data_IF_883601180169
#
_entry.id   IF_883601180169
#
_cell.length_a   1.000
_cell.length_b   1.000
_cell.length_c   1.000
_cell.angle_alpha   90.00
_cell.angle_beta   90.00
_cell.angle_gamma   90.00
#
_symmetry.space_group_name_H-M   'P 1'
#
loop_
_entity.id
_entity.type
_entity.pdbx_description
1 polymer ?
#
# COMPACT_ATOMS: atom_id res chain seq x y z
N UNK A 1 -26.41 19.86 -60.27
CA UNK A 1 -26.75 19.88 -58.64
C UNK A 1 -26.89 18.64 -57.50
N UNK A 2 -26.14 18.38 -56.29
CA UNK A 2 -26.03 17.83 -55.57
C UNK A 2 -25.35 16.30 -56.14
N UNK A 3 -23.95 15.99 -55.12
CA UNK A 3 -24.25 15.58 -53.85
C UNK A 3 -22.48 14.95 -53.64
N UNK A 4 -21.83 15.70 -52.41
CA UNK A 4 -20.54 15.80 -52.24
C UNK A 4 -20.83 13.39 -51.73
N UNK A 5 -19.62 12.75 -51.77
CA UNK A 5 -19.85 11.88 -50.80
C UNK A 5 -17.95 11.44 -50.68
N UNK A 6 -18.13 11.81 -49.43
CA UNK A 6 -16.89 11.09 -49.13
C UNK A 6 -16.58 9.71 -48.52
N UNK A 7 -15.67 9.53 -49.27
CA UNK A 7 -15.37 7.95 -49.28
C UNK A 7 -14.57 7.44 -47.66
N UNK A 8 -14.77 7.14 -46.33
CA UNK A 8 -14.44 6.93 -45.44
C UNK A 8 -13.92 5.40 -45.38
N UNK A 9 -12.97 5.61 -45.81
CA UNK A 9 -11.94 4.20 -45.43
C UNK A 9 -11.67 3.87 -44.01
N UNK A 10 -12.28 2.44 -43.55
CA UNK A 10 -12.49 1.98 -42.48
C UNK A 10 -10.99 1.32 -42.15
N UNK A 11 -9.91 1.47 -41.63
CA UNK A 11 -9.05 0.49 -41.04
C UNK A 11 -9.40 0.25 -39.78
N UNK A 12 -9.34 -1.27 -39.64
CA UNK A 12 -9.73 -1.83 -38.40
C UNK A 12 -8.30 -1.91 -37.59
N UNK A 13 -7.96 -1.89 -36.54
CA UNK A 13 -7.12 -1.86 -35.81
C UNK A 13 -7.92 -2.20 -34.89
N UNK A 14 -7.70 -3.55 -34.29
CA UNK A 14 -8.22 -4.48 -32.82
C UNK A 14 -7.32 -4.25 -31.88
N UNK A 15 -7.92 -4.12 -30.71
CA UNK A 15 -7.88 -4.16 -29.67
C UNK A 15 -6.90 -3.28 -28.65
N UNK A 16 -7.60 -2.33 -28.24
CA UNK A 16 -6.89 -1.81 -26.95
C UNK A 16 -7.35 -2.73 -26.28
N UNK A 17 -6.59 -3.23 -25.15
CA UNK A 17 -6.63 -3.56 -23.87
C UNK A 17 -5.18 -4.03 -23.03
N UNK A 18 -4.60 -3.10 -22.44
CA UNK A 18 -3.27 -3.70 -21.81
C UNK A 18 -3.13 -2.11 -20.85
N UNK A 19 -3.70 -1.63 -20.12
CA UNK A 19 -4.01 -0.59 -19.45
C UNK A 19 -2.89 -0.97 -18.32
N UNK A 20 -1.80 -0.55 -18.47
CA UNK A 20 -0.58 -0.80 -17.65
C UNK A 20 -1.13 0.07 -16.35
N UNK A 21 -0.84 -1.15 -15.42
CA UNK A 21 -1.24 -0.30 -13.76
C UNK A 21 -0.28 0.27 -13.13
N UNK A 22 -0.01 0.43 -12.00
CA UNK A 22 1.25 1.44 -11.65
C UNK A 22 2.29 0.34 -11.20
N UNK A 23 2.61 0.68 -12.14
CA UNK A 23 4.80 0.41 -12.31
C UNK A 23 5.17 0.79 -10.70
N UNK A 24 5.22 -0.06 -9.58
CA UNK A 24 5.93 -0.35 -8.91
C UNK A 24 7.38 -0.59 -9.76
N UNK A 25 8.28 -0.01 -10.09
CA UNK A 25 9.80 -0.17 -10.83
C UNK A 25 10.49 -1.45 -10.52
N UNK A 26 11.38 -2.18 -10.64
CA UNK A 26 11.83 -2.81 -10.22
C UNK A 26 13.11 -2.14 -9.67
N UNK A 27 13.14 -2.13 -8.82
CA UNK A 27 14.25 -1.50 -8.09
C UNK A 27 15.79 -0.82 -8.69
N UNK A 28 16.13 0.48 -8.60
CA UNK A 28 17.21 0.50 -9.43
C UNK A 28 18.16 -0.44 -9.16
N UNK A 29 18.91 -1.26 -10.41
CA UNK A 29 19.91 -2.09 -10.19
C UNK A 29 21.58 -1.33 -10.30
N UNK A 30 21.44 -0.12 -9.52
CA UNK A 30 22.41 0.46 -9.20
C UNK A 30 22.89 0.71 -7.71
N UNK A 31 24.42 0.61 -7.01
CA UNK A 31 24.43 1.25 -6.10
C UNK A 31 24.65 2.63 -5.90
N UNK A 32 24.32 2.92 -4.72
CA UNK A 32 23.69 4.06 -3.93
C UNK A 32 24.97 4.77 -3.42
N UNK A 33 24.94 5.99 -3.91
CA UNK A 33 26.75 6.26 -3.90
C UNK A 33 26.06 7.57 -2.69
N UNK A 34 27.38 8.07 -1.80
CA UNK A 34 26.65 8.78 -0.72
C UNK A 34 27.78 10.24 -0.98
N UNK A 35 27.25 11.35 -0.90
CA UNK A 35 28.48 12.40 -1.92
C UNK A 35 27.65 13.43 -0.44
N UNK A 36 28.51 14.59 -0.29
CA UNK A 36 28.86 15.49 0.32
C UNK A 36 29.67 15.86 1.83
N UNK A 37 29.96 17.13 2.43
CA UNK A 37 30.86 17.20 3.54
C UNK A 37 30.44 17.01 4.69
N UNK A 38 30.82 15.84 5.40
CA UNK A 38 30.91 15.34 6.35
C UNK A 38 29.93 14.03 7.20
N UNK A 39 29.01 13.72 5.89
CA UNK A 39 27.95 12.58 6.05
C UNK A 39 28.91 11.15 5.84
N UNK A 40 29.00 10.60 7.02
CA UNK A 40 29.70 9.30 7.41
C UNK A 40 28.25 7.88 7.17
N UNK A 41 27.92 7.53 6.81
CA UNK A 41 27.14 6.06 6.77
C UNK A 41 27.57 5.26 7.69
N UNK A 42 26.89 5.28 8.49
CA UNK A 42 26.34 3.91 10.10
C UNK A 42 26.12 2.77 9.39
N UNK A 43 25.11 2.89 8.09
CA UNK A 43 24.86 1.50 7.36
C UNK A 43 25.05 1.77 6.12
N UNK A 44 24.53 0.12 5.52
CA UNK A 44 24.84 -0.29 4.05
C UNK A 44 23.79 1.03 3.11
N UNK A 45 24.25 1.80 2.20
CA UNK A 45 23.50 2.39 1.67
C UNK A 45 22.47 1.70 0.61
N UNK A 46 22.91 0.60 0.52
CA UNK A 46 21.87 -0.62 -0.38
C UNK A 46 20.55 -0.87 -0.04
N UNK A 47 20.49 0.07 1.38
CA UNK A 47 19.25 -0.04 2.09
C UNK A 47 18.18 0.52 1.28
N UNK A 48 18.29 1.59 0.64
CA UNK A 48 17.71 2.69 0.21
C UNK A 48 16.81 2.57 -0.91
N UNK A 49 17.27 1.10 -1.41
CA UNK A 49 16.82 0.95 -2.40
C UNK A 49 16.40 -0.82 -2.68
N UNK A 50 16.41 -1.54 -1.41
CA UNK A 50 16.16 -2.93 -1.24
C UNK A 50 14.87 -3.42 -1.08
N UNK A 51 13.90 -2.46 -0.96
CA UNK A 51 12.51 -2.25 -0.35
C UNK A 51 11.91 -3.69 1.22
N UNK A 52 13.03 -3.95 1.84
CA UNK A 52 12.96 -4.56 2.84
C UNK A 52 13.07 -3.61 4.56
N UNK A 53 11.73 -3.83 4.88
CA UNK A 53 11.78 -2.79 6.00
C UNK A 53 12.30 -3.25 7.21
N UNK A 54 12.79 -4.32 7.35
CA UNK A 54 13.90 -4.64 8.00
C UNK A 54 15.39 -4.86 7.87
N UNK A 55 15.62 -3.70 6.99
CA UNK A 55 17.07 -2.78 6.88
C UNK A 55 16.30 -1.57 6.77
N UNK A 56 17.51 -0.47 7.09
CA UNK A 56 16.99 1.17 6.69
C UNK A 56 18.97 1.62 6.77
N UNK A 57 18.54 2.69 5.83
CA UNK A 57 20.08 3.73 5.84
C UNK A 57 19.98 4.84 6.89
N UNK A 58 21.59 4.88 7.44
CA UNK A 58 21.48 5.75 8.61
C UNK A 58 22.80 6.43 8.07
N UNK A 59 23.03 7.55 8.34
CA UNK A 59 23.99 8.57 8.03
C UNK A 59 24.30 9.84 9.20
N UNK A 60 25.11 9.77 9.63
CA UNK A 60 25.81 11.14 10.90
C UNK A 60 25.44 12.29 9.27
N UNK A 61 24.93 13.19 10.41
CA UNK A 61 24.52 14.50 9.71
C UNK A 61 25.82 15.44 9.61
N UNK A 62 26.52 15.91 8.46
CA UNK A 62 27.49 17.09 8.30
C UNK A 62 27.51 18.30 9.56
N UNK A 63 28.21 18.64 9.36
CA UNK A 63 28.38 20.12 10.27
C UNK A 63 27.47 21.33 9.96
N UNK A 64 26.66 21.03 8.62
CA UNK A 64 25.59 21.80 8.35
C UNK A 64 23.83 21.37 8.09
N UNK A 65 24.17 20.16 9.31
CA UNK A 65 22.96 19.37 9.36
C UNK A 65 22.62 18.79 8.15
N UNK A 66 23.18 18.19 6.95
CA UNK A 66 22.86 17.60 6.00
C UNK A 66 23.75 16.46 5.49
N UNK A 67 22.68 15.65 5.09
CA UNK A 67 23.01 13.90 4.56
C UNK A 67 23.01 14.10 2.85
N UNK A 68 24.13 13.87 2.14
CA UNK A 68 23.37 13.79 0.68
C UNK A 68 23.90 12.30 0.32
N UNK A 69 22.85 12.09 -0.35
CA UNK A 69 22.85 10.54 -0.96
C UNK A 69 22.28 10.98 -2.46
N UNK A 70 23.42 9.94 -3.30
CA UNK A 70 22.87 10.05 -5.02
C UNK A 70 22.09 8.42 -5.40
N UNK A 71 20.94 7.88 -5.73
CA UNK A 71 20.45 7.03 -6.29
C UNK A 71 20.56 7.22 -7.82
N UNK A 72 21.17 6.18 -8.49
CA UNK A 72 21.13 5.91 -10.11
C UNK A 72 19.58 5.40 -10.05
N UNK A 73 19.25 6.06 -11.34
CA UNK A 73 17.64 5.66 -12.03
C UNK A 73 17.88 5.56 -13.89
N UNK A 74 17.34 4.73 -13.99
CA UNK A 74 17.25 4.24 -15.68
C UNK A 74 15.96 4.24 -15.81
N UNK A 75 15.08 4.58 -14.96
CA UNK A 75 13.45 4.36 -15.69
C UNK A 75 13.11 5.58 -16.53
N UNK A 76 13.83 6.34 -16.74
CA UNK A 76 12.55 7.62 -17.97
C UNK A 76 12.83 8.66 -17.21
N UNK A 77 11.72 9.40 -17.61
CA UNK A 77 10.94 10.54 -16.96
C UNK A 77 10.50 10.42 -15.34
N UNK A 78 10.74 10.58 -14.81
CA UNK A 78 10.23 10.62 -13.34
C UNK A 78 9.18 12.17 -12.88
N UNK A 79 8.18 11.39 -12.20
CA UNK A 79 7.31 12.14 -12.15
C UNK A 79 7.14 12.30 -10.64
N UNK A 80 7.28 11.55 -10.21
CA UNK A 80 7.47 11.63 -8.63
C UNK A 80 8.38 10.79 -8.11
N UNK A 81 8.40 10.36 -6.73
CA UNK A 81 9.88 9.36 -5.96
C UNK A 81 8.68 9.00 -4.04
N UNK A 82 8.91 8.10 -3.76
CA UNK A 82 8.34 7.99 -2.18
C UNK A 82 9.37 7.40 -1.48
N UNK A 83 9.64 8.67 -0.65
CA UNK A 83 10.63 7.90 0.72
C UNK A 83 9.51 6.88 1.39
N UNK A 84 10.66 6.25 2.09
CA UNK A 84 9.75 5.21 3.11
C UNK A 84 10.52 5.51 4.77
N UNK A 85 9.68 5.31 5.63
CA UNK A 85 10.18 6.13 6.93
C UNK A 85 10.86 5.12 7.40
N UNK A 86 12.00 5.26 8.29
CA UNK A 86 12.51 4.05 9.25
C UNK A 86 11.41 3.73 10.15
N UNK A 87 11.77 2.68 10.75
CA UNK A 87 11.36 2.26 12.21
C UNK A 87 12.16 2.72 13.02
N UNK A 88 13.13 3.64 12.92
CA UNK A 88 14.18 4.50 14.12
C UNK A 88 12.84 5.16 14.91
N UNK A 89 13.55 4.84 16.13
CA UNK A 89 12.59 6.22 17.31
C UNK A 89 13.80 6.30 17.84
N UNK A 90 13.61 7.95 18.70
CA UNK A 90 14.37 8.40 19.86
C UNK A 90 13.53 8.07 20.90
N UNK A 91 13.17 7.33 21.86
CA UNK A 91 12.44 7.58 22.79
C UNK A 91 13.44 7.97 24.06
N UNK A 92 13.10 9.18 24.56
CA UNK A 92 13.74 10.22 25.61
C UNK A 92 13.28 9.09 26.55
N UNK A 93 13.71 8.50 27.45
CA UNK A 93 12.90 8.25 28.98
C UNK A 93 12.45 9.41 29.87
N UNK A 94 12.48 10.22 29.34
CA UNK A 94 12.10 11.75 30.37
C UNK A 94 10.73 12.20 29.83
N UNK A 95 10.40 12.34 28.44
CA UNK A 95 9.21 12.56 27.89
C UNK A 95 8.82 11.57 27.35
N UNK A 96 7.29 10.69 27.61
CA UNK A 96 6.74 9.55 26.63
C UNK A 96 6.45 9.97 25.41
N UNK A 97 6.78 11.08 24.74
CA UNK A 97 7.36 11.58 23.43
C UNK A 97 7.91 10.72 22.27
N UNK A 98 7.53 10.22 21.40
CA UNK A 98 8.50 9.83 20.31
C UNK A 98 8.55 10.58 19.44
N UNK A 99 10.06 11.05 19.25
CA UNK A 99 10.59 12.49 18.46
C UNK A 99 10.99 11.35 17.19
N UNK A 100 10.70 12.09 16.17
CA UNK A 100 10.98 12.17 14.86
C UNK A 100 12.07 11.97 14.38
N UNK A 101 13.27 12.22 15.63
CA UNK A 101 14.19 13.23 15.49
C UNK A 101 15.21 13.22 14.09
N UNK A 102 14.82 11.73 13.79
CA UNK A 102 16.39 11.14 12.97
C UNK A 102 15.33 11.27 11.70
N UNK A 103 14.30 11.59 11.18
CA UNK A 103 13.41 11.50 9.82
C UNK A 103 13.87 12.88 9.31
N UNK A 104 14.14 12.84 8.32
CA UNK A 104 14.30 14.01 7.35
C UNK A 104 13.46 15.08 7.50
N UNK A 105 13.45 16.51 7.89
CA UNK A 105 12.67 17.29 8.09
C UNK A 105 12.12 17.94 6.64
N UNK A 106 13.13 18.22 5.63
CA UNK A 106 13.47 18.99 4.36
C UNK A 106 14.37 18.09 3.27
N UNK A 107 14.12 18.45 2.05
CA UNK A 107 15.20 18.40 1.28
C UNK A 107 15.25 18.50 -0.26
N UNK A 108 16.44 18.98 -0.73
CA UNK A 108 16.50 19.03 -2.27
C UNK A 108 17.12 18.05 -2.98
N UNK A 109 16.04 17.79 -4.11
CA UNK A 109 16.15 16.59 -5.46
C UNK A 109 16.87 17.39 -6.63
N UNK A 110 17.88 17.06 -6.86
CA UNK A 110 18.44 17.93 -7.80
C UNK A 110 18.83 16.37 -9.11
N UNK A 111 18.63 16.48 -10.53
CA UNK A 111 18.91 15.24 -11.50
C UNK A 111 20.55 15.66 -11.93
N UNK A 112 21.02 14.69 -12.42
CA UNK A 112 22.42 14.60 -13.20
C UNK A 112 22.48 13.61 -14.39
N UNK A 113 22.69 13.38 -15.56
CA UNK A 113 23.27 13.15 -16.46
C UNK A 113 25.08 12.81 -16.29
N UNK A 114 25.54 13.14 -15.67
CA UNK A 114 27.16 13.47 -16.12
C UNK A 114 28.09 12.76 -14.57
N UNK A 115 27.45 13.06 -13.15
CA UNK A 115 27.45 13.18 -12.07
C UNK A 115 28.38 14.19 -11.97
N UNK A 116 28.56 15.57 -12.65
CA UNK A 116 29.20 17.10 -11.86
C UNK A 116 28.48 17.79 -12.35
N UNK A 117 27.51 18.20 -13.28
CA UNK A 117 26.34 19.15 -13.05
C UNK A 117 25.28 18.79 -12.99
N UNK A 118 24.67 19.23 -11.67
CA UNK A 118 23.41 19.16 -11.59
C UNK A 118 22.35 20.29 -11.24
N UNK A 119 20.96 20.01 -12.01
CA UNK A 119 19.81 20.63 -11.59
C UNK A 119 18.67 20.52 -10.93
N UNK A 120 18.66 21.41 -9.86
CA UNK A 120 17.21 21.23 -9.21
C UNK A 120 15.97 20.09 -9.47
N UNK A 121 14.94 19.39 -9.34
CA UNK A 121 14.03 19.57 -9.71
C UNK A 121 12.71 19.33 -9.23
N UNK A 122 13.10 19.58 -7.18
CA UNK A 122 12.39 19.63 -6.38
C UNK A 122 12.70 20.38 -4.90
N UNK A 123 12.06 20.72 -4.23
CA UNK A 123 12.68 20.77 -2.72
C UNK A 123 11.35 21.26 -1.79
N UNK A 124 11.61 20.02 -0.66
CA UNK A 124 10.69 20.18 -0.37
C UNK A 124 10.58 20.64 1.47
N UNK A 125 9.76 20.86 2.56
CA UNK A 125 9.94 21.79 3.70
C UNK A 125 8.87 21.36 4.77
N UNK A 126 9.76 20.96 6.08
CA UNK A 126 8.41 20.56 7.01
C UNK A 126 7.77 19.38 7.00
N UNK A 127 7.95 18.64 6.16
CA UNK A 127 7.64 17.29 5.84
C UNK A 127 7.50 16.34 7.29
N UNK A 128 6.47 15.59 7.28
CA UNK A 128 6.46 14.29 8.20
C UNK A 128 5.73 13.15 7.68
N UNK A 129 6.65 12.37 8.31
CA UNK A 129 5.92 11.28 8.27
C UNK A 129 4.93 10.90 9.51
N UNK A 130 3.60 10.20 8.72
CA UNK A 130 2.21 10.30 9.91
C UNK A 130 2.66 8.41 10.19
N UNK A 131 3.27 7.54 10.00
CA UNK A 131 3.54 6.31 10.92
C UNK A 131 4.47 5.95 10.22
N UNK A 132 5.57 5.18 11.25
CA UNK A 132 6.69 4.54 11.41
C UNK A 132 6.37 3.74 9.57
N UNK A 133 7.64 3.29 9.10
CA UNK A 133 7.80 2.59 7.66
C UNK A 133 6.69 2.89 6.75
N UNK A 134 6.52 4.28 6.86
CA UNK A 134 5.64 4.65 5.52
C UNK A 134 6.07 4.75 4.44
N UNK A 135 5.13 4.13 3.65
CA UNK A 135 5.21 4.98 2.40
C UNK A 135 5.20 6.14 2.32
N UNK A 136 5.66 7.42 1.75
CA UNK A 136 5.25 8.87 1.26
C UNK A 136 5.43 9.39 -0.02
N UNK A 137 4.65 9.51 -0.93
CA UNK A 137 4.49 10.31 -2.33
C UNK A 137 4.72 11.95 -2.48
N UNK A 138 5.73 11.96 -2.89
CA UNK A 138 6.40 13.55 -3.69
C UNK A 138 6.33 13.51 -4.49
N UNK A 139 5.34 14.30 -5.30
CA UNK A 139 5.57 14.94 -6.81
C UNK A 139 7.09 15.87 -7.12
N UNK A 140 7.27 15.53 -8.40
CA UNK A 140 8.72 16.38 -8.36
C UNK A 140 7.60 17.58 -8.81
N UNK A 141 8.30 18.49 -8.84
CA UNK A 141 7.75 20.35 -8.97
C UNK A 141 8.09 20.10 -10.86
N UNK A 142 8.55 19.78 -11.37
CA UNK A 142 8.58 19.05 -12.98
C UNK A 142 9.39 17.59 -13.18
N UNK A 143 8.19 16.64 -13.84
CA UNK A 143 8.55 15.74 -14.45
C UNK A 143 10.00 16.04 -15.22
N UNK A 144 11.04 15.18 -14.50
CA UNK A 144 12.44 15.19 -14.94
C UNK A 144 13.02 13.66 -15.30
N UNK A 145 14.13 14.05 -16.39
CA UNK A 145 14.70 12.84 -16.94
C UNK A 145 16.28 12.84 -16.64
N UNK A 146 16.55 11.82 -15.70
CA UNK A 146 18.40 12.11 -15.42
C UNK A 146 18.57 10.72 -15.19
N UNK A 147 19.68 10.23 -15.09
CA UNK A 147 20.59 8.52 -14.97
C UNK A 147 20.51 8.87 -13.52
N UNK A 148 20.36 9.73 -12.67
CA UNK A 148 20.69 9.83 -11.29
C UNK A 148 20.32 10.92 -10.50
N UNK A 149 19.69 10.77 -9.56
CA UNK A 149 19.02 11.82 -8.45
C UNK A 149 20.05 11.96 -7.15
N UNK A 150 20.39 13.52 -6.95
CA UNK A 150 21.11 13.76 -5.82
C UNK A 150 19.77 14.18 -4.78
N UNK A 151 19.54 13.47 -3.46
CA UNK A 151 18.77 13.97 -2.14
C UNK A 151 20.27 14.86 -1.55
N UNK A 152 19.44 15.85 -1.07
CA UNK A 152 20.07 16.55 0.02
C UNK A 152 19.23 16.69 1.27
N UNK A 153 19.16 15.48 2.12
CA UNK A 153 18.18 15.60 3.39
C UNK A 153 18.84 16.84 4.63
N UNK A 154 18.35 17.30 5.13
CA UNK A 154 18.60 17.70 6.21
C UNK A 154 17.57 17.15 7.48
N UNK A 155 18.37 17.24 8.66
CA UNK A 155 18.22 16.12 9.68
C UNK A 155 16.57 17.14 10.65
N UNK A 156 16.21 16.00 11.43
CA UNK A 156 14.64 16.82 12.36
C UNK A 156 15.51 16.99 13.70
N UNK A 157 16.29 17.30 13.94
CA UNK A 157 16.93 17.64 15.18
C UNK A 157 18.22 16.72 15.93
N UNK A 158 17.97 15.40 15.28
CA UNK A 158 18.98 14.63 15.72
C UNK A 158 20.24 14.37 14.98
N UNK A 159 21.36 13.25 15.70
CA UNK A 159 22.81 13.55 14.83
C UNK A 159 22.87 12.87 13.61
N UNK A 160 21.72 11.98 13.11
CA UNK A 160 21.80 11.27 11.85
C UNK A 160 20.33 11.59 11.13
N UNK A 161 20.01 11.37 9.80
CA UNK A 161 19.01 10.89 9.02
C UNK A 161 19.09 9.47 8.86
N UNK A 162 17.64 8.92 9.22
CA UNK A 162 17.23 7.30 8.66
C UNK A 162 15.96 7.70 7.60
N UNK A 163 16.31 6.48 6.65
CA UNK A 163 15.05 5.88 5.57
C UNK A 163 15.26 5.02 5.17
N UNK A 164 14.31 3.67 5.27
CA UNK A 164 13.96 2.96 4.72
C UNK A 164 14.43 2.27 3.14
N UNK A 165 13.31 3.09 2.36
CA UNK A 165 13.97 3.04 0.89
C UNK A 165 13.54 4.67 0.31
N UNK A 166 13.86 4.66 -1.04
CA UNK A 166 13.68 5.93 -1.79
C UNK A 166 13.43 4.96 -3.60
N UNK A 167 12.17 5.19 -3.53
CA UNK A 167 11.40 4.13 -5.13
C UNK A 167 10.96 5.68 -6.08
N UNK A 168 11.47 5.62 -7.40
CA UNK A 168 10.92 6.21 -8.31
C UNK A 168 10.02 6.02 -9.02
N UNK A 169 8.81 7.19 -9.66
CA UNK A 169 7.15 6.94 -10.25
C UNK A 169 7.69 7.93 -11.26
N UNK A 170 7.34 6.71 -12.83
CA UNK A 170 7.41 7.68 -14.16
C UNK A 170 6.42 7.66 -14.64
N UNK A 171 4.86 7.57 -13.57
CA UNK A 171 3.22 7.55 -13.72
C UNK A 171 3.19 8.60 -12.37
N UNK A 172 2.23 8.86 -12.13
CA UNK A 172 1.12 9.35 -11.03
C UNK A 172 0.72 7.87 -10.45
N UNK A 173 1.39 7.44 -9.60
CA UNK A 173 0.13 6.11 -9.20
C UNK A 173 -1.18 6.18 -8.34
N UNK A 174 -1.70 7.53 -8.56
CA UNK A 174 -2.95 8.38 -7.87
C UNK A 174 -3.18 9.05 -8.91
N UNK A 175 -3.10 9.14 -10.18
CA UNK A 175 -3.94 9.93 -11.35
C UNK A 175 -5.31 9.65 -11.72
N UNK A 176 -5.69 8.63 -11.17
CA UNK A 176 -6.96 8.21 -11.21
C UNK A 176 -7.89 8.50 -9.68
N UNK A 177 -7.55 8.68 -8.48
CA UNK A 177 -8.04 8.86 -7.38
C UNK A 177 -7.91 10.53 -6.92
N UNK A 178 -7.26 11.44 -7.91
CA UNK A 178 -7.30 12.49 -7.40
C UNK A 178 -8.67 13.58 -7.00
N UNK A 179 -9.64 13.07 -7.00
CA UNK A 179 -11.37 13.36 -6.48
C UNK A 179 -11.81 12.39 -5.46
N UNK A 180 -10.67 11.40 -4.79
CA UNK A 180 -11.31 10.51 -3.73
C UNK A 180 -12.11 11.61 -2.73
N UNK A 181 -13.01 10.96 -2.34
CA UNK A 181 -14.19 11.44 -0.95
C UNK A 181 -13.47 10.85 0.18
N UNK A 182 -12.26 11.89 0.85
CA UNK A 182 -12.13 11.43 2.03
C UNK A 182 -13.24 11.21 3.36
N UNK A 183 -13.26 9.98 3.72
CA UNK A 183 -14.20 10.33 5.20
C UNK A 183 -13.91 10.55 5.96
N UNK A 184 -14.71 11.78 6.95
CA UNK A 184 -14.67 11.95 8.40
C UNK A 184 -14.11 11.32 9.55
N UNK A 185 -12.59 11.34 9.83
CA UNK A 185 -11.88 10.41 10.94
C UNK A 185 -12.89 10.85 12.61
N UNK A 186 -12.83 10.12 13.06
CA UNK A 186 -13.43 9.95 14.47
C UNK A 186 -12.78 8.89 15.52
N UNK A 187 -11.30 9.47 16.03
CA UNK A 187 -10.09 8.31 16.53
C UNK A 187 -10.70 8.77 17.79
N UNK A 188 -10.92 7.62 18.53
CA UNK A 188 -11.64 7.45 20.11
C UNK A 188 -10.62 6.12 20.69
N UNK A 189 -10.17 7.10 21.46
CA UNK A 189 -8.62 5.65 22.38
C UNK A 189 -9.77 5.60 23.72
N UNK A 190 -10.70 4.73 23.64
CA UNK A 190 -11.27 4.30 24.93
C UNK A 190 -10.41 3.18 26.06
N UNK A 191 -9.40 3.00 25.68
CA UNK A 191 -8.50 2.40 26.49
C UNK A 191 -7.59 3.04 27.21
N UNK A 192 -7.08 4.05 26.72
CA UNK A 192 -5.62 4.65 27.02
C UNK A 192 -4.35 4.12 28.01
N UNK A 193 -3.58 3.26 27.64
CA UNK A 193 -3.29 2.11 28.27
C UNK A 193 -1.63 2.06 27.43
N UNK A 194 -1.18 0.63 27.19
CA UNK A 194 0.26 0.88 27.42
C UNK A 194 0.26 0.35 25.84
N UNK A 195 -0.66 -0.44 25.26
CA UNK A 195 -0.87 -0.33 24.22
C UNK A 195 -1.64 0.79 22.88
N UNK A 196 -2.31 1.53 23.78
CA UNK A 196 -2.49 2.86 23.12
C UNK A 196 -1.53 3.88 23.06
N UNK A 197 0.04 3.48 24.11
CA UNK A 197 0.77 4.84 24.17
C UNK A 197 1.52 3.93 23.08
N UNK A 198 1.73 2.48 22.42
CA UNK A 198 2.95 2.00 21.83
C UNK A 198 2.17 2.32 20.36
N UNK A 199 0.64 2.12 20.24
CA UNK A 199 -0.10 2.67 18.81
C UNK A 199 0.60 3.83 18.11
N UNK A 200 0.85 4.80 19.38
CA UNK A 200 1.12 6.85 19.47
C UNK A 200 2.28 6.29 18.85
N UNK A 201 3.37 5.84 19.12
CA UNK A 201 4.50 5.18 18.82
C UNK A 201 5.08 5.02 17.03
N UNK A 202 3.95 4.01 16.82
CA UNK A 202 3.54 4.05 15.47
C UNK A 202 3.39 4.87 14.83
N UNK A 203 2.07 5.34 15.09
CA UNK A 203 1.25 6.07 14.06
C UNK A 203 0.61 7.84 14.82
N UNK A 204 1.61 8.44 13.78
CA UNK A 204 1.99 9.62 14.78
C UNK A 204 0.80 11.11 14.39
N UNK A 205 0.20 10.89 12.82
CA UNK A 205 -0.94 11.14 12.62
C UNK A 205 -1.59 10.30 12.31
N UNK A 206 -2.70 9.88 12.98
CA UNK A 206 -3.93 9.13 13.14
C UNK A 206 -5.03 9.68 11.98
N UNK A 207 -5.66 10.77 12.20
CA UNK A 207 -6.56 11.09 10.75
C UNK A 207 -5.44 10.98 9.13
N UNK A 208 -4.62 11.46 8.80
CA UNK A 208 -3.71 11.43 7.80
C UNK A 208 -3.52 9.69 7.18
N UNK A 209 -3.56 9.05 8.29
CA UNK A 209 -3.34 7.68 8.41
C UNK A 209 -4.34 6.94 8.02
N UNK A 210 -5.44 7.30 8.73
CA UNK A 210 -6.76 6.45 8.09
C UNK A 210 -7.16 6.88 6.95
N UNK A 211 -7.01 8.20 6.64
CA UNK A 211 -7.44 8.74 5.23
C UNK A 211 -6.58 8.01 4.36
N UNK A 212 -5.59 7.70 4.35
CA UNK A 212 -4.30 6.86 3.40
C UNK A 212 -4.87 5.66 3.30
N UNK A 213 -5.32 4.58 4.24
CA UNK A 213 -6.31 3.18 4.42
C UNK A 213 -7.37 3.58 3.62
N UNK A 214 -8.19 4.28 3.62
CA UNK A 214 -9.16 4.57 3.04
C UNK A 214 -9.30 4.68 1.52
N UNK A 215 -8.41 5.38 0.89
CA UNK A 215 -7.96 5.32 -0.22
C UNK A 215 -6.96 4.16 -1.05
N UNK A 216 -6.12 3.60 -0.23
CA UNK A 216 -5.58 2.42 -0.95
C UNK A 216 -6.01 1.64 -1.03
N UNK A 217 -7.14 1.25 -0.07
CA UNK A 217 -7.98 0.15 -0.19
C UNK A 217 -8.63 -0.14 -1.30
N UNK A 218 -9.58 0.90 -1.65
CA UNK A 218 -9.67 1.53 -2.82
C UNK A 218 -9.18 1.20 -3.95
N UNK A 219 -7.72 1.66 -3.75
CA UNK A 219 -7.21 1.34 -5.34
C UNK A 219 -6.92 -0.51 -5.71
N UNK A 220 -7.16 -1.09 -4.50
CA UNK A 220 -7.26 -2.38 -4.71
C UNK A 220 -8.86 -2.95 -5.30
N UNK A 221 -9.28 -2.31 -4.90
CA UNK A 221 -11.05 -3.04 -4.82
C UNK A 221 -11.58 -2.34 -6.57
N UNK A 222 -10.89 -1.10 -6.73
CA UNK A 222 -11.98 -0.22 -7.53
C UNK A 222 -10.66 0.31 -8.92
N UNK A 223 -11.07 0.71 -10.07
CA UNK A 223 -9.84 1.27 -11.10
C UNK A 223 -9.67 2.96 -10.29
N UNK A 224 -10.40 3.71 -10.44
CA UNK A 224 -10.60 4.73 -10.25
C UNK A 224 -11.67 5.55 -8.83
N UNK A 225 -11.63 6.58 -8.99
CA UNK A 225 -12.53 7.70 -8.01
C UNK A 225 -13.71 7.60 -8.44
N UNK A 226 -14.33 7.32 -9.95
CA UNK A 226 -15.51 7.47 -10.29
C UNK A 226 -16.11 6.39 -10.62
N UNK A 227 -15.90 5.16 -10.57
CA UNK A 227 -16.44 3.98 -9.94
C UNK A 227 -17.39 3.50 -8.66
N UNK A 228 -18.64 3.48 -8.83
CA UNK A 228 -19.68 3.17 -8.16
C UNK A 228 -19.13 2.42 -6.85
N UNK A 229 -19.61 3.21 -6.10
CA UNK A 229 -18.64 2.78 -4.42
C UNK A 229 -20.30 2.83 -3.35
N UNK A 230 -19.82 2.35 -2.56
CA UNK A 230 -21.12 2.35 -1.16
C UNK A 230 -20.44 3.38 -0.79
N UNK A 231 -21.14 4.92 -0.29
CA UNK A 231 -20.51 5.70 0.44
C UNK A 231 -20.22 5.75 1.77
N UNK A 232 -18.71 6.05 2.38
CA UNK A 232 -18.20 5.72 3.35
C UNK A 232 -18.03 7.34 3.73
N UNK A 233 -18.63 8.23 4.82
CA UNK A 233 -18.48 9.56 4.76
C UNK A 233 -17.86 9.45 6.30
N UNK A 234 -18.56 8.47 7.52
CA UNK A 234 -17.43 8.64 8.32
C UNK A 234 -17.39 7.44 8.51
N UNK A 235 -15.94 7.32 9.81
CA UNK A 235 -15.16 6.36 9.84
C UNK A 235 -15.00 6.54 11.43
N UNK A 236 -15.58 6.14 12.37
CA UNK A 236 -15.00 6.10 13.89
C UNK A 236 -13.89 4.87 13.96
N UNK A 237 -13.18 5.25 15.05
CA UNK A 237 -11.97 4.34 15.05
C UNK A 237 -11.54 4.35 16.11
N UNK A 238 -12.00 2.72 16.78
CA UNK A 238 -11.61 2.74 18.52
C UNK A 238 -10.27 2.36 18.50
N UNK A 239 -9.50 2.60 19.49
CA UNK A 239 -8.69 1.70 20.55
C UNK A 239 -9.30 1.39 21.81
N UNK A 240 -9.56 -0.12 22.01
CA UNK A 240 -10.41 -0.63 22.95
C UNK A 240 -9.43 -1.74 23.82
N UNK A 241 -9.94 -1.68 24.60
CA UNK A 241 -8.79 -3.80 25.35
C UNK A 241 -10.12 -4.68 24.85
N UNK A 242 -9.41 -5.81 24.43
CA UNK A 242 -10.11 -6.58 23.61
C UNK A 242 -9.54 -7.76 24.00
N UNK A 243 -9.56 -8.35 25.07
CA UNK A 243 -8.72 -9.95 25.43
C UNK A 243 -9.67 -10.83 24.40
N UNK A 244 -8.74 -11.70 24.12
CA UNK A 244 -8.77 -12.88 22.87
C UNK A 244 -9.44 -12.24 21.24
N UNK A 245 -9.60 -10.71 21.51
CA UNK A 245 -10.06 -10.52 19.83
C UNK A 245 -8.80 -9.36 19.67
N UNK A 246 -8.61 -9.43 17.80
CA UNK A 246 -8.15 -8.73 17.40
C UNK A 246 -8.65 -7.26 17.08
N UNK A 247 -9.37 -7.22 16.52
CA UNK A 247 -10.32 -6.23 15.51
C UNK A 247 -11.98 -6.86 15.38
N UNK A 248 -12.64 -5.84 15.16
CA UNK A 248 -13.79 -6.11 14.27
C UNK A 248 -14.27 -4.51 13.74
N UNK A 249 -15.07 -4.74 12.57
CA UNK A 249 -15.93 -3.93 12.19
C UNK A 249 -17.67 -3.88 12.04
N UNK A 250 -17.79 -2.70 12.41
CA UNK A 250 -19.19 -2.40 12.75
C UNK A 250 -19.82 -1.46 11.99
N UNK A 251 -21.23 -0.99 12.21
CA UNK A 251 -21.75 -0.41 11.14
C UNK A 251 -22.26 -0.10 10.04
N UNK A 252 -22.30 0.34 8.89
CA UNK A 252 -22.55 0.42 7.61
C UNK A 252 -22.77 1.60 6.67
N UNK A 253 -22.82 1.64 5.86
CA UNK A 253 -22.30 2.81 4.71
C UNK A 253 -23.70 3.58 5.33
N UNK A 254 -23.91 5.27 5.62
CA UNK A 254 -22.48 5.78 5.36
C UNK A 254 -21.69 6.02 5.96
N UNK A 255 -21.65 5.05 7.27
CA UNK A 255 -20.79 5.28 9.05
C UNK A 255 -20.27 4.05 9.21
N UNK A 256 -19.08 3.50 9.10
CA UNK A 256 -19.34 2.77 9.82
C UNK A 256 -17.67 2.91 11.05
N UNK A 257 -17.68 1.75 12.05
CA UNK A 257 -16.55 1.75 12.86
C UNK A 257 -15.34 0.74 13.20
N UNK A 258 -14.56 0.92 13.25
CA UNK A 258 -13.58 -0.05 13.47
C UNK A 258 -13.28 -0.49 14.84
N UNK A 259 -13.05 -1.20 15.13
CA UNK A 259 -12.05 -1.41 16.85
C UNK A 259 -11.11 -2.13 16.62
N UNK A 260 -10.08 -1.59 17.28
CA UNK A 260 -8.80 -2.08 17.38
C UNK A 260 -8.63 -2.42 18.61
N UNK A 261 -7.51 -3.86 18.77
CA UNK A 261 -7.24 -4.58 20.51
C UNK A 261 -5.69 -3.53 20.66
N UNK A 262 -6.21 -3.15 22.14
CA UNK A 262 -4.91 -2.73 22.58
C UNK A 262 -3.51 -3.73 23.15
N UNK A 263 -4.51 -5.13 23.28
CA UNK A 263 -4.20 -5.85 24.16
C UNK A 263 -3.17 -6.69 22.47
N UNK A 264 -3.77 -6.64 21.34
CA UNK A 264 -3.07 -6.95 20.20
C UNK A 264 -2.27 -6.26 19.35
N UNK A 265 -1.90 -5.03 19.79
CA UNK A 265 -1.03 -4.14 19.80
C UNK A 265 -0.04 -4.45 20.88
N UNK A 266 -0.22 -4.80 21.71
CA UNK A 266 0.82 -5.02 22.96
C UNK A 266 1.96 -6.27 22.88
N UNK A 267 0.52 -7.17 22.01
CA UNK A 267 1.21 -8.65 22.06
C UNK A 267 2.36 -8.14 20.32
N UNK A 268 1.96 -7.54 19.74
CA UNK A 268 2.42 -7.37 18.49
C UNK A 268 4.29 -6.34 18.79
N UNK A 269 3.68 -5.60 19.60
CA UNK A 269 4.51 -4.98 19.54
C UNK A 269 6.03 -5.47 21.09
N UNK A 270 5.73 -6.46 21.47
CA UNK A 270 6.04 -7.28 21.94
C UNK A 270 7.35 -8.07 21.56
N UNK A 271 7.04 -8.28 20.33
CA UNK A 271 7.74 -8.68 18.81
C UNK A 271 8.90 -7.87 18.33
N UNK A 272 8.21 -7.05 17.83
CA UNK A 272 9.37 -5.92 17.26
C UNK A 272 8.09 -4.43 17.10
N UNK A 273 8.50 -3.96 16.53
CA UNK A 273 7.73 -2.28 16.14
C UNK A 273 7.71 -2.46 14.42
N UNK A 274 8.40 -3.34 14.02
CA UNK A 274 8.06 -3.87 12.67
C UNK A 274 6.97 -4.72 12.47
N UNK A 275 6.87 -6.02 13.53
CA UNK A 275 5.46 -6.65 13.59
C UNK A 275 4.44 -5.94 14.02
N UNK A 276 4.94 -5.14 14.90
CA UNK A 276 3.28 -3.95 15.58
C UNK A 276 2.47 -3.20 13.65
N UNK A 277 3.53 -2.92 12.91
CA UNK A 277 3.41 -2.29 11.83
C UNK A 277 2.64 -3.29 10.86
N UNK A 278 3.09 -4.39 10.63
CA UNK A 278 2.67 -5.35 9.64
C UNK A 278 1.23 -6.12 10.35
N UNK A 279 0.44 -6.01 11.45
CA UNK A 279 -0.37 -6.31 11.92
C UNK A 279 -0.66 -5.10 12.06
N UNK A 280 -0.67 -4.05 12.09
CA UNK A 280 -1.68 -2.48 12.64
C UNK A 280 -2.53 -2.62 11.30
N UNK A 281 -1.19 -2.50 10.19
CA UNK A 281 -1.76 -2.26 8.97
C UNK A 281 -2.46 -3.48 8.08
N UNK A 282 -1.97 -4.28 8.65
CA UNK A 282 -3.36 -5.53 7.79
C UNK A 282 -4.28 -6.15 8.40
N UNK A 283 -4.64 -5.89 9.93
CA UNK A 283 -5.52 -5.40 10.43
C UNK A 283 -6.33 -4.16 9.96
N UNK A 284 -5.74 -3.50 9.50
CA UNK A 284 -6.58 -1.76 8.98
C UNK A 284 -7.55 -2.41 7.47
N UNK A 285 -6.05 -2.74 6.79
CA UNK A 285 -6.96 -3.36 5.29
C UNK A 285 -7.69 -4.30 5.41
N UNK A 286 -7.72 -5.32 6.21
CA UNK A 286 -9.28 -6.34 6.59
C UNK A 286 -10.01 -5.73 6.92
N UNK A 287 -10.22 -4.93 7.99
CA UNK A 287 -11.31 -4.42 8.44
C UNK A 287 -12.24 -3.40 7.54
N UNK A 288 -11.34 -2.20 6.96
CA UNK A 288 -11.95 -1.13 6.11
C UNK A 288 -12.15 -1.86 4.77
N UNK A 289 -11.61 -2.83 4.36
CA UNK A 289 -12.02 -3.03 3.15
C UNK A 289 -13.69 -3.69 3.07
N UNK A 290 -13.67 -4.12 4.24
CA UNK A 290 -15.50 -4.43 4.70
C UNK A 290 -16.51 -3.21 4.44
N UNK A 291 -15.82 -1.95 4.65
CA UNK A 291 -16.55 -0.70 4.74
C UNK A 291 -16.60 -0.38 2.75
N UNK A 292 -15.65 -0.57 2.28
CA UNK A 292 -15.59 -0.13 0.74
C UNK A 292 -15.83 -1.20 -0.26
N UNK A 293 -15.94 -2.59 0.53
CA UNK A 293 -16.11 -3.33 -0.69
C UNK A 293 -17.64 -3.21 -1.34
N UNK A 294 -18.09 -4.14 -2.46
CA UNK A 294 -19.44 -4.38 -3.07
C UNK A 294 -19.45 -5.74 -1.96
N UNK A 295 -20.80 -6.17 -1.98
CA UNK A 295 -21.24 -7.31 -1.45
C UNK A 295 -22.23 -8.15 -2.25
N UNK A 296 -22.29 -9.37 -2.56
CA UNK A 296 -22.64 -10.33 -3.62
C UNK A 296 -24.78 -10.04 -3.18
N UNK A 297 -24.93 -9.98 -4.86
CA UNK A 297 -26.34 -9.78 -4.74
C UNK A 297 -26.94 -11.41 -5.11
N UNK A 298 -28.06 -11.26 -5.20
CA UNK A 298 -29.06 -12.84 -4.73
C UNK A 298 -28.76 -13.75 -4.84
N UNK A 299 -28.30 -13.98 -3.65
CA UNK A 299 -27.97 -15.20 -2.71
C UNK A 299 -28.36 -14.97 -0.85
N UNK A 300 -27.93 -15.88 -0.36
CA UNK A 300 -28.68 -15.62 1.33
C UNK A 300 -27.48 -14.17 1.97
N UNK A 301 -28.19 -13.28 2.31
CA UNK A 301 -27.06 -12.35 3.17
C UNK A 301 -26.11 -13.29 4.22
N UNK A 302 -25.20 -12.20 4.36
CA UNK A 302 -23.81 -12.60 5.21
C UNK A 302 -23.90 -13.57 6.14
N UNK A 303 -23.69 -14.73 6.26
CA UNK A 303 -23.73 -15.96 7.70
C UNK A 303 -22.45 -16.84 7.49
N UNK A 304 -21.64 -16.76 8.65
CA UNK A 304 -20.77 -17.92 8.60
C UNK A 304 -20.75 -19.16 8.39
N UNK A 305 -19.91 -19.27 7.11
CA UNK A 305 -20.04 -21.00 6.38
C UNK A 305 -20.40 -20.47 5.17
N UNK A 306 -21.70 -19.69 4.74
CA UNK A 306 -21.70 -19.47 3.68
C UNK A 306 -21.30 -18.53 2.53
N UNK A 307 -21.50 -18.74 1.31
CA UNK A 307 -21.08 -18.10 0.08
C UNK A 307 -20.91 -16.58 0.57
N UNK A 308 -21.56 -15.71 1.03
CA UNK A 308 -21.70 -14.80 0.83
C UNK A 308 -20.63 -13.86 2.38
N UNK A 309 -20.12 -14.88 2.99
CA UNK A 309 -18.98 -14.67 4.16
C UNK A 309 -17.85 -14.73 2.92
N UNK A 310 -17.82 -16.51 2.39
CA UNK A 310 -16.72 -16.73 2.13
C UNK A 310 -16.21 -15.82 0.80
N UNK A 311 -17.12 -15.05 0.35
CA UNK A 311 -16.74 -14.27 -0.89
C UNK A 311 -16.04 -12.62 -0.23
N UNK A 312 -16.97 -12.64 0.57
CA UNK A 312 -16.64 -11.32 1.85
C UNK A 312 -15.41 -11.16 2.48
N UNK A 313 -15.33 -12.03 3.40
CA UNK A 313 -13.85 -12.18 4.35
C UNK A 313 -12.89 -12.37 3.41
N UNK A 314 -12.99 -13.49 2.35
CA UNK A 314 -11.81 -14.10 1.58
C UNK A 314 -11.08 -12.88 0.71
N UNK A 315 -12.20 -11.71 0.10
CA UNK A 315 -11.98 -10.66 -0.57
C UNK A 315 -11.13 -9.29 0.18
N UNK A 316 -11.59 -9.52 1.26
CA UNK A 316 -10.48 -9.07 2.77
C UNK A 316 -9.16 -9.00 2.63
N UNK A 317 -9.24 -10.85 2.79
CA UNK A 317 -7.66 -10.95 2.88
C UNK A 317 -7.00 -11.45 1.87
N UNK A 318 -7.59 -11.11 0.37
CA UNK A 318 -6.47 -11.14 -1.27
C UNK A 318 -6.68 -9.25 -0.76
N UNK A 319 -7.02 -8.25 -0.43
CA UNK A 319 -6.60 -7.37 0.08
C UNK A 319 -5.27 -6.78 0.30
N UNK A 320 -5.80 -7.39 1.46
CA UNK A 320 -4.59 -7.50 2.82
C UNK A 320 -3.31 -8.15 2.43
N UNK A 321 -3.34 -9.50 1.36
CA UNK A 321 -2.04 -10.12 0.96
C UNK A 321 -1.86 -9.08 -0.17
N UNK A 322 -2.56 -8.36 -0.96
CA UNK A 322 -1.78 -8.10 -1.93
C UNK A 322 -1.40 -6.65 -1.55
N UNK A 323 -1.55 -5.71 -0.21
CA UNK A 323 -0.79 -4.71 0.15
C UNK A 323 0.52 -5.58 0.73
N UNK A 324 0.57 -6.65 1.18
CA UNK A 324 1.72 -7.25 1.90
C UNK A 324 2.04 -7.81 3.06
N UNK A 325 0.73 -7.58 3.30
CA UNK A 325 0.21 -7.66 5.10
C UNK A 325 0.22 -9.07 5.38
N UNK A 326 0.30 -10.23 4.90
CA UNK A 326 -0.11 -11.75 4.74
C UNK A 326 1.30 -12.47 4.79
N UNK A 327 1.84 -12.80 5.14
CA UNK A 327 2.78 -14.19 4.89
C UNK A 327 2.26 -15.32 3.91
N UNK A 328 2.38 -14.95 2.63
CA UNK A 328 2.04 -16.58 1.72
C UNK A 328 2.89 -17.24 1.54
N UNK A 329 3.82 -17.62 2.61
CA UNK A 329 4.33 -19.02 2.86
C UNK A 329 3.22 -19.74 3.94
N UNK A 330 2.65 -18.57 4.61
CA UNK A 330 1.46 -19.43 5.36
C UNK A 330 0.38 -20.44 4.59
N UNK A 331 0.54 -20.24 3.43
CA UNK A 331 -0.30 -20.86 2.30
C UNK A 331 -1.09 -22.16 2.44
N UNK A 332 -2.49 -22.08 2.46
CA UNK A 332 -2.98 -23.19 3.02
C UNK A 332 -4.05 -24.10 2.23
N UNK A 333 -3.98 -24.65 1.01
CA UNK A 333 -4.82 -25.41 -0.44
C UNK A 333 -5.61 -26.39 0.51
N UNK A 334 -5.92 -26.85 1.71
CA UNK A 334 -6.62 -27.96 2.50
C UNK A 334 -8.13 -26.99 2.13
N UNK A 335 -8.80 -26.65 1.48
CA UNK A 335 -10.01 -26.31 1.33
C UNK A 335 -10.81 -25.92 -0.05
N UNK A 336 -11.59 -24.75 -0.02
CA UNK A 336 -11.93 -24.28 -1.38
C UNK A 336 -12.66 -22.66 -1.17
N UNK A 337 -13.08 -22.31 -1.93
CA UNK A 337 -13.51 -21.12 -2.13
C UNK A 337 -14.49 -20.76 -0.87
N UNK A 338 -15.13 -22.01 -0.60
CA UNK A 338 -16.08 -21.61 0.45
C UNK A 338 -15.37 -21.58 1.94
N UNK A 339 -14.07 -21.31 2.01
CA UNK A 339 -13.32 -21.39 3.21
C UNK A 339 -13.21 -20.15 3.96
N UNK A 340 -13.85 -19.18 3.00
CA UNK A 340 -13.53 -17.42 3.66
C UNK A 340 -11.65 -17.27 3.86
N UNK A 341 -11.40 -16.17 4.21
CA UNK A 341 -10.62 -15.41 5.08
C UNK A 341 -9.12 -15.93 4.15
N UNK A 342 -7.97 -16.41 4.90
CA UNK A 342 -6.46 -16.74 3.84
C UNK A 342 -6.79 -17.58 3.07
N UNK A 343 -7.82 -18.36 2.84
CA UNK A 343 -7.46 -19.52 1.98
C UNK A 343 -8.13 -19.48 0.92
N UNK A 344 -8.98 -18.36 0.78
CA UNK A 344 -9.79 -17.57 -0.37
C UNK A 344 -8.85 -16.33 -1.07
N UNK A 345 -8.39 -15.56 -0.08
CA UNK A 345 -7.75 -14.64 -0.08
C UNK A 345 -6.46 -14.76 -0.88
N UNK A 346 -5.62 -15.82 -0.33
CA UNK A 346 -4.62 -15.94 -1.05
C UNK A 346 -4.89 -16.93 -2.52
N UNK A 347 -5.79 -17.21 -3.27
CA UNK A 347 -6.50 -18.07 -4.29
C UNK A 347 -6.61 -17.04 -5.15
N UNK A 348 -7.09 -15.56 -4.43
CA UNK A 348 -7.30 -14.49 -5.47
C UNK A 348 -6.34 -13.56 -5.25
N UNK A 349 -4.90 -13.73 -4.44
CA UNK A 349 -4.09 -13.17 -4.62
C UNK A 349 -3.29 -13.92 -6.06
N UNK A 350 -3.16 -15.08 -5.93
CA UNK A 350 -2.77 -16.03 -6.66
C UNK A 350 -2.97 -15.65 -8.49
N UNK A 351 -4.37 -15.63 -8.39
CA UNK A 351 -5.00 -14.64 -9.30
C UNK A 351 -4.54 -13.66 -10.29
N UNK A 352 -4.58 -12.51 -9.12
CA UNK A 352 -4.03 -11.42 -9.39
C UNK A 352 -2.29 -11.67 -9.62
N UNK A 353 -1.66 -12.59 -9.39
CA UNK A 353 -0.33 -12.92 -9.87
C UNK A 353 -0.26 -13.47 -11.14
N UNK A 354 -1.06 -14.63 -11.23
CA UNK A 354 -0.88 -15.66 -12.81
C UNK A 354 -1.99 -15.62 -13.71
N UNK A 355 -3.03 -15.12 -13.80
CA UNK A 355 -4.13 -14.68 -14.39
C UNK A 355 -4.42 -13.33 -14.48
N UNK A 356 -4.67 -12.55 -14.21
CA UNK A 356 -4.94 -10.92 -14.15
C UNK A 356 -4.76 -10.14 -12.97
N UNK A 357 -3.46 -9.33 -13.72
CA UNK A 357 -3.79 -8.23 -12.34
C UNK A 357 -4.66 -7.70 -12.14
N UNK A 358 -5.92 -7.38 -12.24
CA UNK A 358 -6.96 -7.23 -12.15
C UNK A 358 -8.32 -8.02 -11.52
N UNK A 359 -7.36 -9.18 -11.70
CA UNK A 359 -8.84 -9.99 -10.49
C UNK A 359 -9.89 -9.96 -9.79
N UNK A 360 -8.99 -9.22 -8.49
CA UNK A 360 -9.66 -8.66 -7.48
C UNK A 360 -10.58 -7.41 -7.61
N UNK A 361 -9.94 -6.49 -8.36
CA UNK A 361 -11.35 -5.56 -8.49
C UNK A 361 -12.59 -6.12 -9.55
N UNK A 362 -12.18 -7.15 -10.03
CA UNK A 362 -12.99 -7.24 -11.61
C UNK A 362 -13.95 -8.31 -10.35
N UNK A 363 -13.69 -9.35 -9.45
CA UNK A 363 -14.62 -10.02 -8.29
C UNK A 363 -15.33 -8.95 -7.71
N UNK A 364 -14.40 -8.14 -7.35
CA UNK A 364 -15.03 -7.11 -6.31
C UNK A 364 -16.45 -6.33 -7.39
N UNK A 365 -16.30 -6.67 -8.22
CA UNK A 365 -17.37 -5.18 -9.63
C UNK A 365 -18.00 -6.59 -9.82
N UNK A 366 -18.28 -7.63 -10.30
CA UNK A 366 -18.94 -8.89 -10.29
C UNK A 366 -19.91 -9.11 -8.83
N UNK A 367 -19.66 -8.58 -7.75
CA UNK A 367 -20.57 -8.74 -6.35
C UNK A 367 -21.42 -8.19 -6.47
N UNK A 368 -21.88 -6.87 -7.52
CA UNK A 368 -23.00 -6.08 -7.27
C UNK A 368 -23.71 -6.48 -8.86
N UNK A 369 -22.53 -6.50 -10.06
CA UNK A 369 -23.20 -6.94 -11.01
C UNK A 369 -24.22 -8.41 -11.39
N UNK A 370 -23.40 -9.07 -10.36
CA UNK A 370 -24.00 -10.55 -10.89
C UNK A 370 -25.28 -10.94 -10.03
N UNK A 371 -26.14 -11.29 -10.30
CA UNK A 371 -27.27 -11.87 -9.54
C UNK A 371 -28.16 -13.32 -9.96
N UNK A 372 -28.32 -14.48 -9.92
CA UNK A 372 -27.73 -14.65 -8.55
C UNK A 372 -25.73 -14.79 -8.57
N UNK A 373 -25.34 -13.97 -7.39
CA UNK A 373 -23.96 -14.20 -7.60
C UNK A 373 -23.54 -15.68 -7.52
N UNK A 374 -22.08 -15.65 -7.87
CA UNK A 374 -21.95 -17.18 -8.01
C UNK A 374 -20.34 -17.27 -7.51
N UNK A 375 -19.55 -18.12 -7.17
CA UNK A 375 -17.90 -18.07 -7.42
C UNK A 375 -17.80 -18.29 -9.20
N UNK A 376 -18.40 -19.36 -9.50
CA UNK A 376 -18.38 -19.56 -11.12
C UNK A 376 -18.40 -18.37 -12.21
N UNK A 377 -19.46 -17.78 -11.62
CA UNK A 377 -19.80 -16.27 -12.45
C UNK A 377 -19.19 -15.34 -12.41
N UNK A 378 -18.61 -14.91 -10.58
CA UNK A 378 -17.78 -13.92 -10.87
C UNK A 378 -16.28 -13.99 -11.52
N UNK A 379 -15.81 -15.36 -11.29
CA UNK A 379 -14.54 -16.28 -12.05
C UNK A 379 -14.52 -15.71 -13.71
N UNK A 380 -15.60 -16.14 -14.14
CA UNK A 380 -15.62 -16.02 -15.80
C UNK A 380 -16.15 -14.22 -15.81
N UNK A 381 -16.27 -13.52 -15.01
CA UNK A 381 -16.58 -12.11 -14.98
C UNK A 381 -15.37 -11.58 -14.67
N UNK A 382 -14.65 -12.20 -14.25
CA UNK A 382 -13.26 -11.50 -13.72
C UNK A 382 -12.56 -11.90 -15.30
N UNK A 383 -12.22 -12.95 -15.43
CA UNK A 383 -10.90 -13.56 -16.37
C UNK A 383 -11.57 -14.19 -17.82
N UNK A 384 -12.96 -13.84 -18.21
CA UNK A 384 -13.27 -14.27 -19.10
C UNK A 384 -14.28 -15.47 -18.90
N UNK A 385 -15.20 -15.57 -20.05
CA UNK A 385 -16.14 -17.01 -20.42
C UNK A 385 -15.18 -18.48 -20.13
N UNK A 386 -14.28 -18.64 -20.34
CA UNK A 386 -13.73 -19.86 -20.55
C UNK A 386 -12.87 -20.35 -19.15
N UNK A 387 -13.25 -19.31 -18.21
CA UNK A 387 -13.01 -19.62 -16.55
C UNK A 387 -14.20 -20.83 -16.20
N UNK A 388 -12.79 -21.39 -15.37
CA UNK A 388 -13.96 -22.36 -14.38
C UNK A 388 -13.32 -22.27 -13.34
N UNK A 389 -13.86 -22.47 -12.09
CA UNK A 389 -14.07 -22.78 -10.63
C UNK A 389 -13.03 -23.56 -10.13
N UNK A 390 -13.44 -25.03 -10.82
CA UNK A 390 -12.76 -26.46 -10.45
C UNK A 390 -11.15 -26.55 -11.04
N UNK A 391 -10.97 -25.96 -12.33
CA UNK A 391 -9.98 -25.79 -12.72
C UNK A 391 -9.01 -25.41 -12.16
N UNK A 392 -9.41 -23.84 -11.83
CA UNK A 392 -8.60 -22.61 -11.78
C UNK A 392 -7.93 -23.33 -10.19
N UNK A 393 -9.23 -23.82 -9.31
CA UNK A 393 -8.74 -24.17 -7.93
C UNK A 393 -7.74 -25.24 -7.96
N UNK A 394 -7.67 -26.05 -8.77
CA UNK A 394 -6.55 -27.17 -8.75
C UNK A 394 -5.33 -26.79 -9.62
N UNK A 395 -5.48 -25.92 -10.39
CA UNK A 395 -4.17 -25.06 -10.77
C UNK A 395 -3.80 -24.11 -9.62
N UNK A 396 -4.37 -23.35 -9.06
CA UNK A 396 -3.74 -22.73 -7.81
C UNK A 396 -3.00 -24.04 -6.63
N UNK A 397 -3.74 -24.87 -6.22
CA UNK A 397 -3.41 -26.36 -5.36
C UNK A 397 -1.91 -26.87 -6.04
N UNK A 398 -1.74 -26.80 -7.38
CA UNK A 398 -1.07 -27.56 -8.05
C UNK A 398 0.54 -26.87 -7.94
N UNK A 399 0.05 -25.40 -7.73
CA UNK A 399 1.16 -24.23 -8.36
C UNK A 399 1.96 -24.15 -6.79
N UNK A 400 2.92 -24.14 -6.58
CA UNK A 400 4.21 -24.16 -5.03
C UNK A 400 5.11 -22.87 -5.10
N UNK A 401 5.05 -21.87 -6.03
CA UNK A 401 5.30 -21.11 -6.02
C UNK A 401 5.08 -19.55 -4.81
N UNK A 402 5.67 -18.94 -4.40
CA UNK A 402 5.71 -18.50 -3.44
C UNK A 402 5.63 -16.59 -4.29
N UNK A 403 4.42 -16.31 -4.51
CA UNK A 403 4.70 -15.46 -5.52
C UNK A 403 4.82 -13.43 -5.19
N UNK A 404 5.11 -13.93 -3.55
CA UNK A 404 5.62 -12.72 -2.85
C UNK A 404 7.19 -12.36 -3.15
N UNK A 405 8.06 -13.44 -3.13
CA UNK A 405 9.59 -13.08 -3.49
C UNK A 405 9.69 -12.30 -4.49
N UNK A 406 8.80 -12.58 -5.41
CA UNK A 406 8.82 -11.38 -6.83
C UNK A 406 8.02 -10.46 -6.91
N UNK A 407 6.99 -9.99 -5.14
CA UNK A 407 6.15 -8.92 -5.69
C UNK A 407 7.09 -7.41 -4.76
N UNK A 408 6.67 -6.24 -5.54
CA UNK A 408 7.29 -4.79 -5.09
C UNK A 408 6.76 -5.09 -3.80
N UNK A 409 5.05 -5.18 -3.41
CA UNK A 409 4.59 -4.92 -2.39
C UNK A 409 4.66 -5.68 -1.27
N UNK A 410 5.77 -6.87 -1.55
CA UNK A 410 6.05 -7.95 -0.34
C UNK A 410 7.20 -6.99 0.59
N UNK A 411 6.61 -6.64 2.42
CA UNK A 411 7.07 -6.11 3.12
C UNK A 411 8.46 -6.85 4.23
N UNK A 412 8.69 -8.02 3.80
CA UNK A 412 9.33 -9.00 4.78
C UNK A 412 10.42 -9.28 4.25
#
# INVERSE_FOLDING_TARGET
>A
MKKFIYLLVAAMLGSACADEKPHFLPLPGGSVEIGGIGATASSEASSLTDSDLTTYFSAETGDDNTVEVIVPCNAGEIVAYTLVSSGEIHQDESFGTVEALYDPASWSVSGSNDGTSWIEVDSRSNEKFIARFQNHIYYLEAPANYTQYKFVFHGNGGDRVTLSDILFHTEDPYADWQNFEYPTITFIDTAEDDGSQLYDVLVQDKQAYLKWHAREICTFLYFNDQDERYPITDIEYYLDPMPDQVSYKGGSSPKINIHYSTDWIQKSANESLLKLNLETRGVLFHEMVHGFQLEPQGIPAYSEGNVSWAAIEGLADAVRTIAGYHDYSTRNVNGGLMSGYQTTGFFCYWLTRTKDPDAVRNINASMRTINPWSWEAALKYALGEDADEQTLWAEYKADTKNYQEDDPNYKL
#
